data_IF_911466737555
#
_entry.id   IF_911466737555
#
_cell.length_a   1.000
_cell.length_b   1.000
_cell.length_c   1.000
_cell.angle_alpha   90.00
_cell.angle_beta   90.00
_cell.angle_gamma   90.00
#
_symmetry.space_group_name_H-M   'P 1'
#
loop_
_entity.id
_entity.type
_entity.pdbx_description
1 polymer ?
#
# COMPACT_ATOMS: atom_id res chain seq x y z
N UNK A 1 -11.34 -10.43 1.26
CA UNK A 1 -10.70 -11.75 1.79
C UNK A 1 -12.08 -12.20 3.65
N UNK A 2 -11.67 -13.31 3.79
CA UNK A 2 -12.65 -13.57 4.88
C UNK A 2 -14.18 -13.62 4.70
N UNK A 3 -14.63 -14.24 3.31
CA UNK A 3 -15.98 -13.84 3.40
C UNK A 3 -16.37 -12.71 3.38
N UNK A 4 -15.67 -11.62 3.14
CA UNK A 4 -15.88 -10.50 2.30
C UNK A 4 -15.03 -10.12 0.90
N UNK A 5 -15.92 -9.68 -0.01
CA UNK A 5 -15.00 -9.06 -1.59
C UNK A 5 -14.33 -8.13 -0.93
N UNK A 6 -13.07 -8.10 -1.94
CA UNK A 6 -11.76 -7.36 -2.02
C UNK A 6 -11.79 -6.72 -3.13
N UNK A 7 -12.30 -5.35 -3.19
CA UNK A 7 -12.72 -4.32 -4.56
C UNK A 7 -11.21 -3.67 -4.67
N UNK A 8 -9.90 -3.61 -3.95
CA UNK A 8 -8.90 -2.82 -4.73
C UNK A 8 -7.85 -3.68 -4.10
N UNK A 9 -6.47 -2.70 -3.87
CA UNK A 9 -5.30 -2.84 -2.96
C UNK A 9 -4.27 -1.74 -2.45
N UNK A 10 -3.69 -1.67 -1.51
CA UNK A 10 -3.28 -0.84 -0.93
C UNK A 10 -1.69 -1.18 -1.39
N UNK A 11 -1.30 0.14 -1.79
CA UNK A 11 0.37 0.02 -2.48
C UNK A 11 1.32 -0.18 -1.60
N UNK A 12 2.41 -1.07 -1.42
CA UNK A 12 3.60 -0.89 -0.13
C UNK A 12 4.67 -1.02 -0.91
N UNK A 13 5.95 -1.04 -0.41
CA UNK A 13 7.42 -1.51 -1.08
C UNK A 13 7.63 -2.07 0.14
N UNK A 14 8.53 -3.03 -0.36
CA UNK A 14 8.99 -4.54 0.22
C UNK A 14 10.55 -4.35 0.10
N UNK A 15 11.34 -4.82 1.09
CA UNK A 15 12.57 -4.90 0.91
C UNK A 15 12.80 -6.19 2.00
N UNK A 16 14.36 -6.58 1.36
CA UNK A 16 14.88 -7.80 2.56
C UNK A 16 15.87 -7.01 3.30
N UNK A 17 15.51 -7.84 4.49
CA UNK A 17 16.89 -7.80 5.71
C UNK A 17 16.38 -8.41 6.49
N UNK A 18 17.87 -8.97 6.95
CA UNK A 18 18.30 -9.53 7.51
C UNK A 18 17.62 -10.92 7.59
N UNK A 19 17.21 -11.58 6.49
CA UNK A 19 16.60 -12.70 6.18
C UNK A 19 15.06 -12.67 6.14
N UNK A 20 14.84 -11.58 6.64
CA UNK A 20 12.95 -11.46 6.63
C UNK A 20 12.36 -10.72 5.22
N UNK A 21 11.19 -10.46 5.14
CA UNK A 21 10.68 -9.48 4.17
C UNK A 21 10.21 -7.95 4.94
N UNK A 22 10.44 -7.18 4.92
CA UNK A 22 9.69 -6.24 5.56
C UNK A 22 8.66 -5.15 4.37
N UNK A 23 8.20 -4.94 4.92
CA UNK A 23 6.61 -4.02 4.50
C UNK A 23 6.29 -2.90 4.68
N UNK A 24 6.43 -1.89 3.82
CA UNK A 24 6.15 -0.75 4.25
C UNK A 24 4.63 -0.10 3.81
N UNK A 25 3.95 0.64 4.05
CA UNK A 25 2.99 0.99 3.93
C UNK A 25 3.05 2.30 3.00
N UNK A 26 2.80 2.65 1.68
CA UNK A 26 3.18 3.81 1.05
C UNK A 26 1.96 4.53 1.80
N UNK A 27 2.02 5.97 2.09
CA UNK A 27 1.14 7.03 2.79
C UNK A 27 1.41 8.25 2.03
N UNK A 28 0.76 8.74 1.18
CA UNK A 28 0.49 9.95 0.91
C UNK A 28 0.10 11.11 1.46
N UNK A 29 1.15 12.26 0.95
CA UNK A 29 1.00 13.49 1.65
C UNK A 29 -0.47 14.07 1.88
N UNK A 30 -1.01 14.95 2.86
CA UNK A 30 -2.42 15.24 2.86
C UNK A 30 -2.87 16.15 1.97
N UNK A 31 -1.81 16.82 1.48
CA UNK A 31 -2.17 17.91 -0.15
C UNK A 31 -2.68 17.06 -0.85
N UNK A 32 -2.19 15.92 -1.29
CA UNK A 32 -3.00 15.24 -1.94
C UNK A 32 -4.30 14.60 -1.89
N UNK A 33 -5.42 15.25 -3.12
CA UNK A 33 -6.65 14.99 -2.90
C UNK A 33 -7.26 13.23 -3.35
N UNK A 34 -7.94 13.10 -2.84
CA UNK A 34 -8.83 12.07 -2.92
C UNK A 34 -9.42 11.73 -4.02
N UNK A 35 -8.84 10.55 -5.18
CA UNK A 35 -8.91 10.14 -6.24
C UNK A 35 -8.37 11.22 -7.16
N UNK A 36 -7.25 11.17 -6.93
CA UNK A 36 -5.74 11.55 -7.67
C UNK A 36 -5.40 10.35 -8.40
N UNK A 37 -5.36 10.22 -9.64
CA UNK A 37 -4.47 9.01 -10.31
C UNK A 37 -2.90 9.42 -9.83
N UNK A 38 -2.49 8.35 -9.25
CA UNK A 38 -0.77 8.14 -9.62
C UNK A 38 -0.31 7.49 -10.73
N UNK A 39 0.33 8.18 -11.02
CA UNK A 39 1.26 7.58 -12.63
C UNK A 39 2.74 7.27 -12.04
#
# INVERSE_FOLDING_TARGET
>A
MMGVESCGMLLSAICDYDGGELLNLVVLDDSIHAGAKLY
#
